data_IF_000680512008
#
_entry.id   IF_000680512008
#
_cell.length_a   1.000
_cell.length_b   1.000
_cell.length_c   1.000
_cell.angle_alpha   90.00
_cell.angle_beta   90.00
_cell.angle_gamma   90.00
#
_symmetry.space_group_name_H-M   'P 1'
#
loop_
_entity.id
_entity.type
_entity.pdbx_description
1 polymer ?
#
# COMPACT_ATOMS: atom_id res chain seq x y z
N UNK A 1 -9.38 32.81 16.02
CA UNK A 1 -9.43 32.19 14.68
C UNK A 1 -8.59 31.32 14.75
N UNK A 2 -9.40 30.05 14.61
CA UNK A 2 -8.89 28.89 14.55
C UNK A 2 -7.90 28.42 13.85
N UNK A 3 -6.62 27.79 13.87
CA UNK A 3 -5.47 27.22 13.37
C UNK A 3 -5.35 27.08 12.24
N UNK A 4 -4.50 27.10 10.54
CA UNK A 4 -4.65 26.69 9.70
C UNK A 4 -3.71 25.85 9.25
N UNK A 5 -2.87 25.27 10.44
CA UNK A 5 -1.72 24.75 10.50
C UNK A 5 -1.21 23.10 11.42
N UNK A 6 -2.48 22.44 12.19
CA UNK A 6 -2.65 21.65 12.93
C UNK A 6 -3.41 20.42 12.22
N UNK A 7 -2.66 20.21 10.59
CA UNK A 7 -3.08 18.99 10.23
C UNK A 7 -2.17 18.82 9.00
N UNK A 8 -0.80 19.08 9.44
CA UNK A 8 0.32 18.41 8.49
C UNK A 8 1.66 17.75 9.12
N UNK A 9 1.20 16.85 9.80
CA UNK A 9 1.88 16.01 11.19
C UNK A 9 1.28 14.67 11.26
N UNK A 10 0.49 14.31 10.03
CA UNK A 10 0.01 13.58 10.69
C UNK A 10 1.10 12.42 9.59
N UNK A 11 1.30 11.55 10.07
CA UNK A 11 2.26 10.92 10.00
C UNK A 11 2.03 10.02 8.83
N UNK A 12 2.52 10.29 7.81
CA UNK A 12 0.89 9.74 6.52
C UNK A 12 2.00 7.76 6.15
N UNK A 13 0.89 7.21 6.24
CA UNK A 13 0.93 5.97 6.38
C UNK A 13 0.62 5.69 5.26
N UNK A 14 1.69 4.31 4.93
CA UNK A 14 1.83 4.06 3.24
C UNK A 14 1.04 2.75 3.27
N UNK A 15 0.27 2.88 2.11
CA UNK A 15 -0.31 1.50 1.71
C UNK A 15 0.66 1.20 0.81
N UNK A 16 1.33 -0.38 0.91
CA UNK A 16 2.09 -0.43 -0.65
C UNK A 16 0.73 -1.46 -1.40
N UNK A 17 0.64 -1.77 -2.35
CA UNK A 17 -0.04 -2.59 -3.17
C UNK A 17 1.27 -3.14 -4.25
N UNK A 18 1.28 -4.68 -4.37
CA UNK A 18 2.31 -5.51 -5.26
C UNK A 18 1.35 -6.52 -5.96
N UNK A 19 1.48 -6.48 -7.36
CA UNK A 19 0.81 -7.38 -8.32
C UNK A 19 -0.51 -6.55 -8.73
N UNK A 20 -1.38 -7.19 -9.42
CA UNK A 20 -2.01 -6.59 -10.46
C UNK A 20 -1.72 -5.98 -12.28
N UNK A 21 -2.72 -5.69 -12.91
CA UNK A 21 -2.13 -5.52 -14.17
C UNK A 21 -3.13 -4.19 -14.42
N UNK A 22 -2.97 -3.55 -15.04
CA UNK A 22 -4.74 -2.84 -16.35
C UNK A 22 -4.64 -1.32 -16.06
N UNK A 23 -3.22 -0.73 -15.47
CA UNK A 23 -3.83 0.82 -14.98
C UNK A 23 -4.20 0.95 -13.71
N UNK A 24 -4.82 0.51 -13.13
CA UNK A 24 -5.72 0.20 -11.49
C UNK A 24 -5.10 1.05 -10.77
N UNK A 25 -3.91 1.78 -10.78
CA UNK A 25 -2.44 2.48 -9.78
C UNK A 25 -3.41 3.73 -9.72
N UNK A 26 -4.55 4.54 -10.23
CA UNK A 26 -5.18 5.45 -10.46
C UNK A 26 -6.33 5.28 -9.11
N UNK A 27 -7.11 4.25 -9.62
CA UNK A 27 -8.42 3.50 -8.60
C UNK A 27 -7.75 3.08 -7.66
N UNK A 28 -6.71 2.47 -7.31
CA UNK A 28 -5.89 2.02 -5.75
C UNK A 28 -5.76 3.04 -4.86
N UNK A 29 -5.12 4.42 -5.83
CA UNK A 29 -4.60 5.97 -5.03
C UNK A 29 -5.80 6.43 -4.49
N UNK A 30 -6.61 6.72 -5.11
CA UNK A 30 -8.36 7.01 -4.73
C UNK A 30 -8.85 6.43 -3.29
N UNK A 31 -8.39 5.28 -3.42
CA UNK A 31 -9.03 4.17 -2.08
C UNK A 31 -8.43 4.63 -0.92
N UNK A 32 -6.88 4.73 -1.41
CA UNK A 32 -6.08 4.98 0.37
C UNK A 32 -6.38 5.98 0.85
N UNK A 33 -6.27 7.13 -0.65
CA UNK A 33 -6.49 8.55 0.25
C UNK A 33 -7.34 8.80 0.76
N UNK A 34 -8.48 8.31 0.59
CA UNK A 34 -9.78 8.41 1.38
C UNK A 34 -9.52 7.77 3.00
N UNK A 35 -8.85 7.06 3.27
CA UNK A 35 -8.53 6.90 4.81
C UNK A 35 -7.19 7.63 4.87
N UNK A 36 -6.74 8.49 4.46
CA UNK A 36 -5.86 9.57 4.61
C UNK A 36 -4.01 8.82 4.47
N UNK A 37 -3.78 7.65 3.85
CA UNK A 37 -2.86 7.10 3.36
C UNK A 37 -2.34 7.49 2.07
N UNK A 38 -0.73 7.08 1.89
CA UNK A 38 -0.72 7.49 0.73
C UNK A 38 -0.58 5.92 -0.03
N UNK A 39 -0.20 5.90 -1.48
CA UNK A 39 -0.20 4.71 -1.89
C UNK A 39 0.86 4.41 -3.07
N UNK A 40 1.73 3.26 -2.49
CA UNK A 40 2.57 3.04 -3.73
C UNK A 40 1.97 1.56 -4.20
N UNK A 41 2.33 1.96 -5.69
CA UNK A 41 1.86 0.37 -6.76
C UNK A 41 3.04 -0.35 -7.40
N UNK A 42 3.56 -1.42 -7.09
CA UNK A 42 4.32 -2.32 -7.83
C UNK A 42 3.53 -3.14 -8.55
N UNK A 43 3.84 -3.53 -9.88
CA UNK A 43 2.85 -4.15 -10.78
C UNK A 43 4.11 -5.74 -11.03
N UNK A 44 5.13 -5.56 -10.99
CA UNK A 44 5.69 -6.19 -11.15
C UNK A 44 7.54 -6.33 -10.66
N UNK A 45 7.93 -5.01 -10.14
CA UNK A 45 8.87 -5.41 -9.48
C UNK A 45 8.89 -4.29 -8.24
N UNK A 46 9.53 -4.35 -7.12
CA UNK A 46 9.63 -3.24 -6.01
C UNK A 46 10.97 -2.84 -6.23
N UNK A 47 11.47 -1.82 -6.79
CA UNK A 47 13.04 -0.59 -6.99
C UNK A 47 13.34 -1.36 -5.34
N UNK A 48 14.94 -1.14 -5.41
CA UNK A 48 15.56 -1.38 -4.27
C UNK A 48 15.43 0.17 -3.52
N UNK A 49 15.42 0.10 -2.08
CA UNK A 49 15.33 1.33 -1.75
C UNK A 49 13.98 2.05 -1.31
N UNK A 50 13.13 1.47 -1.88
CA UNK A 50 11.45 1.75 -1.79
C UNK A 50 10.96 2.26 -0.43
N UNK A 51 11.52 1.56 0.63
CA UNK A 51 11.49 1.87 1.85
C UNK A 51 11.69 3.40 2.41
N UNK A 52 12.84 3.64 2.30
CA UNK A 52 13.90 5.00 2.24
C UNK A 52 12.69 6.23 1.94
N UNK A 53 11.86 6.19 1.58
CA UNK A 53 10.88 7.32 0.59
C UNK A 53 9.91 7.28 1.05
N UNK A 54 9.16 6.29 1.42
CA UNK A 54 7.71 5.46 2.01
C UNK A 54 6.83 5.96 3.01
N UNK A 55 7.79 6.72 3.99
CA UNK A 55 7.48 6.56 5.20
C UNK A 55 7.14 5.37 6.00
N UNK A 56 6.25 5.61 7.37
CA UNK A 56 5.69 4.22 7.88
C UNK A 56 4.91 3.58 6.85
N UNK A 57 5.47 2.67 6.48
CA UNK A 57 4.66 1.42 5.39
C UNK A 57 3.24 0.71 6.55
N UNK A 58 2.02 0.97 7.24
CA UNK A 58 0.90 0.42 7.50
C UNK A 58 0.60 -1.00 7.43
N UNK A 59 1.05 -0.96 6.14
CA UNK A 59 0.03 -2.07 5.19
C UNK A 59 0.93 -2.30 3.84
N UNK A 60 0.97 -4.11 3.34
CA UNK A 60 1.21 -4.09 1.78
C UNK A 60 0.22 -5.33 1.61
N UNK A 61 -0.29 -4.92 0.69
CA UNK A 61 -1.20 -5.51 -0.06
C UNK A 61 -0.98 -6.80 -1.04
N UNK A 62 -0.87 -7.64 -1.14
CA UNK A 62 -0.32 -8.68 -1.97
C UNK A 62 -1.34 -9.46 -3.14
N UNK A 63 -1.33 -8.60 -4.28
CA UNK A 63 -2.58 -9.60 -5.47
C UNK A 63 -2.24 -11.14 -5.81
N UNK A 64 -2.47 -12.04 -4.46
CA UNK A 64 -2.05 -13.37 -5.11
C UNK A 64 -2.56 -13.86 -6.72
N UNK A 65 -1.80 -14.98 -7.46
CA UNK A 65 -2.03 -15.17 -8.47
C UNK A 65 -1.14 -14.43 -10.00
N UNK A 66 -0.78 -13.24 -9.78
CA UNK A 66 -0.06 -12.00 -10.44
C UNK A 66 1.46 -11.80 -9.85
N UNK A 67 1.68 -12.38 -8.89
CA UNK A 67 3.05 -12.25 -8.01
C UNK A 67 4.02 -13.07 -8.61
N UNK A 68 5.25 -13.57 -9.16
CA UNK A 68 6.54 -14.18 -9.07
C UNK A 68 6.92 -14.59 -7.96
N UNK A 69 7.55 -15.53 -7.76
CA UNK A 69 8.36 -15.80 -6.53
C UNK A 69 9.40 -14.56 -6.20
N UNK A 70 9.98 -14.04 -7.51
CA UNK A 70 11.13 -13.36 -6.80
C UNK A 70 10.14 -12.17 -6.02
N UNK A 71 9.10 -11.88 -6.87
CA UNK A 71 8.81 -10.57 -5.73
C UNK A 71 8.07 -10.68 -4.84
N UNK A 72 7.67 -12.55 -4.66
CA UNK A 72 7.25 -12.20 -2.88
C UNK A 72 8.64 -12.37 -2.17
N UNK A 73 9.20 -12.93 -2.79
CA UNK A 73 10.82 -12.69 -1.52
C UNK A 73 11.07 -11.36 -1.62
N UNK A 74 10.74 -9.88 -2.35
CA UNK A 74 11.03 -8.76 -2.52
C UNK A 74 10.37 -8.05 -1.62
N UNK A 75 8.92 -8.72 -1.06
CA UNK A 75 7.97 -8.40 -0.51
C UNK A 75 8.59 -8.11 1.58
N UNK A 76 9.42 -10.17 1.43
CA UNK A 76 9.83 -9.82 3.22
C UNK A 76 10.97 -9.21 3.08
N UNK A 77 11.47 -8.37 2.09
CA UNK A 77 12.59 -7.39 2.42
C UNK A 77 11.90 -5.80 2.94
N UNK A 78 10.85 -5.97 2.10
CA UNK A 78 9.62 -4.57 2.64
C UNK A 78 9.27 -4.64 4.06
N UNK A 79 8.74 -5.60 4.36
CA UNK A 79 8.01 -6.40 6.14
C UNK A 79 9.24 -5.72 6.91
N UNK A 80 8.66 -4.77 7.74
CA UNK A 80 8.79 -5.13 9.00
C UNK A 80 7.74 -5.75 10.22
N UNK A 81 8.16 -6.00 10.89
CA UNK A 81 7.37 -6.28 12.47
C UNK A 81 6.04 -5.91 12.85
N UNK A 82 6.06 -4.20 12.35
CA UNK A 82 4.77 -3.44 12.59
C UNK A 82 3.99 -3.21 11.14
N UNK A 83 4.76 -4.01 9.86
CA UNK A 83 4.08 -3.83 8.79
C UNK A 83 3.12 -4.86 8.83
N UNK A 84 1.66 -4.46 8.67
CA UNK A 84 0.39 -5.47 8.25
C UNK A 84 0.36 -6.40 6.47
N UNK A 85 0.82 -7.62 6.50
CA UNK A 85 0.47 -7.93 5.40
C UNK A 85 -0.89 -8.75 4.66
N UNK A 86 -1.17 -8.24 4.07
CA UNK A 86 -2.83 -8.90 3.35
C UNK A 86 -2.56 -9.32 1.87
N UNK A 87 -3.23 -10.99 1.96
CA UNK A 87 -3.03 -11.73 0.45
C UNK A 87 -4.38 -11.23 -0.32
N UNK A 88 -4.41 -10.11 -1.42
CA UNK A 88 -6.03 -10.83 -1.75
C UNK A 88 -6.00 -11.53 -3.43
N UNK A 89 -6.94 -12.32 -3.66
CA UNK A 89 -7.07 -13.26 -4.25
C UNK A 89 -7.71 -12.57 -5.82
N UNK A 90 -7.90 -11.69 -5.70
CA UNK A 90 -8.26 -10.67 -6.94
C UNK A 90 -7.94 -9.37 -6.74
N UNK A 91 -7.32 -8.65 -8.02
CA UNK A 91 -6.73 -7.45 -8.10
C UNK A 91 -8.17 -6.51 -8.38
N UNK A 92 -9.18 -6.17 -7.28
CA UNK A 92 -10.23 -5.61 -7.41
C UNK A 92 -9.99 -4.16 -6.49
N UNK A 93 -10.83 -3.05 -7.37
CA UNK A 93 -10.80 -2.10 -6.20
C UNK A 93 -11.48 -2.52 -4.74
N UNK A 94 -12.81 -3.01 -4.91
CA UNK A 94 -13.85 -3.33 -3.92
C UNK A 94 -12.34 -4.21 -2.80
N UNK A 95 -11.97 -5.31 -3.28
CA UNK A 95 -10.67 -6.05 -2.38
C UNK A 95 -10.26 -5.50 -1.88
N UNK A 96 -9.11 -4.29 -2.76
CA UNK A 96 -8.28 -3.24 -1.90
C UNK A 96 -8.78 -2.36 -0.88
N UNK A 97 -9.67 -1.96 -1.14
CA UNK A 97 -11.02 -0.95 -0.43
C UNK A 97 -11.46 -1.76 0.85
N UNK A 98 -11.79 -3.09 0.99
CA UNK A 98 -11.59 -3.82 2.23
C UNK A 98 -10.94 -4.21 3.05
N UNK A 99 -9.80 -4.18 2.33
CA UNK A 99 -8.51 -4.40 2.83
C UNK A 99 -7.43 -3.24 3.60
N UNK A 100 -8.14 -1.71 3.02
CA UNK A 100 -7.46 -0.51 3.59
C UNK A 100 -8.10 -0.29 4.95
N UNK A 101 -9.85 -0.81 4.83
CA UNK A 101 -10.50 -0.40 5.64
C UNK A 101 -10.54 -1.34 7.16
N UNK A 102 -9.97 -2.28 6.67
CA UNK A 102 -10.17 -3.01 7.66
C UNK A 102 -8.52 -3.17 8.82
N UNK A 103 -7.50 -2.89 8.06
CA UNK A 103 -6.09 -2.73 8.66
C UNK A 103 -5.07 -1.49 8.86
N UNK A 104 -5.73 0.09 7.96
CA UNK A 104 -5.23 0.79 8.11
C UNK A 104 -6.51 1.56 9.06
N UNK A 105 -5.70 1.52 10.03
CA UNK A 105 -6.29 2.35 11.52
C UNK A 105 -4.57 2.99 12.12
#
# INVERSE_FOLDING_TARGET
MATKQEKKEANESTVVVVGGHGGMSSRYREVAQRFGCSLRHFEQRIPPGVRHGAGKIALVVVMVGMVSHALRDQIKELVTDDTKVVYLRTASVSALRAAVEQNAS
#
